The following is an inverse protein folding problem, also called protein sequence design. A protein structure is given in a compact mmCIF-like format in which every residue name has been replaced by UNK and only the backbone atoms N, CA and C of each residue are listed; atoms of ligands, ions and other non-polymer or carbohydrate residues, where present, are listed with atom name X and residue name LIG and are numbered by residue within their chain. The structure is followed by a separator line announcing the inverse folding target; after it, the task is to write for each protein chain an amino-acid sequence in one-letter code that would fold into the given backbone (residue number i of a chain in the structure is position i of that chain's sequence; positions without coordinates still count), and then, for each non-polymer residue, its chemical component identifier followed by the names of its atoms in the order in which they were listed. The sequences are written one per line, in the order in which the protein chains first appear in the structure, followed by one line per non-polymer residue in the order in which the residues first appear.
data_IF_453778944011
#
_entry.id   IF_453778944011
#
_cell.length_a   1.000
_cell.length_b   1.000
_cell.length_c   1.000
_cell.angle_alpha   90.00
_cell.angle_beta   90.00
_cell.angle_gamma   90.00
#
_symmetry.space_group_name_H-M   'P 1'
#
loop_
_entity.id
_entity.type
_entity.pdbx_description
1 polymer ?
#
# COMPACT_ATOMS: atom_id res chain seq x y z
N UNK A 1 -14.57 -22.46 11.61
CA UNK A 1 -15.01 -21.38 10.86
C UNK A 1 -15.26 -19.92 11.77
N UNK A 2 -13.76 -19.28 11.53
CA UNK A 2 -13.32 -17.94 11.90
C UNK A 2 -14.32 -17.31 11.93
N UNK A 3 -15.16 -16.19 12.63
CA UNK A 3 -15.67 -14.77 12.46
C UNK A 3 -15.08 -14.27 12.15
N UNK A 4 -14.91 -13.75 10.39
CA UNK A 4 -14.41 -12.33 10.30
C UNK A 4 -14.56 -11.32 10.68
N UNK A 5 -13.90 -10.92 11.88
CA UNK A 5 -14.01 -9.42 12.52
C UNK A 5 -13.62 -8.48 11.16
N UNK A 6 -14.33 -7.38 11.34
CA UNK A 6 -14.69 -6.00 10.66
C UNK A 6 -13.21 -5.55 11.01
N UNK A 7 -12.47 -5.35 10.10
CA UNK A 7 -11.23 -4.07 10.00
C UNK A 7 -11.62 -2.91 11.30
N UNK A 8 -12.24 -2.71 11.10
CA UNK A 8 -12.35 -1.16 11.63
C UNK A 8 -13.95 -1.71 12.36
N UNK A 9 -13.84 -1.09 13.77
CA UNK A 9 -14.74 -1.19 14.75
C UNK A 9 -14.73 -0.38 15.54
N UNK A 10 -14.51 0.98 15.08
CA UNK A 10 -14.58 2.35 16.17
C UNK A 10 -16.03 3.14 16.30
N UNK A 11 -16.89 2.77 17.15
CA UNK A 11 -18.10 2.83 16.72
C UNK A 11 -18.61 4.75 16.71
N UNK A 12 -17.75 5.24 16.98
CA UNK A 12 -17.52 6.73 17.46
C UNK A 12 -16.64 7.49 16.12
N UNK A 13 -16.12 6.93 15.57
CA UNK A 13 -15.47 7.10 14.18
C UNK A 13 -16.29 6.86 13.10
N UNK A 14 -16.60 8.40 11.96
CA UNK A 14 -17.46 7.78 10.72
C UNK A 14 -16.13 7.39 9.69
N UNK A 15 -16.70 6.60 8.92
CA UNK A 15 -15.70 5.89 7.92
C UNK A 15 -16.68 6.04 6.50
N UNK A 16 -15.53 6.26 5.46
CA UNK A 16 -15.81 7.05 4.20
C UNK A 16 -15.25 5.76 3.33
N UNK A 17 -15.95 5.24 2.29
CA UNK A 17 -15.49 3.96 1.30
C UNK A 17 -15.74 4.63 -0.11
N UNK A 18 -14.21 5.07 -0.69
CA UNK A 18 -14.68 5.31 -1.97
C UNK A 18 -14.31 3.85 -2.74
N UNK A 19 -15.66 3.71 -3.64
CA UNK A 19 -15.74 2.29 -4.15
C UNK A 19 -15.41 2.52 -6.26
N UNK A 20 -14.75 2.25 -6.71
CA UNK A 20 -14.32 2.15 -7.88
C UNK A 20 -15.83 1.33 -9.21
N UNK A 21 -16.84 2.16 -9.75
CA UNK A 21 -17.71 1.14 -10.81
C UNK A 21 -17.01 0.01 -11.60
N UNK A 22 -15.86 0.12 -12.16
CA UNK A 22 -15.49 -0.72 -12.77
C UNK A 22 -15.18 -1.74 -12.45
N UNK A 23 -14.49 -2.75 -13.07
CA UNK A 23 -14.04 -4.07 -12.52
C UNK A 23 -12.19 -4.10 -12.62
N UNK A 24 -11.67 -4.64 -10.95
CA UNK A 24 -10.50 -4.33 -10.70
C UNK A 24 -10.08 -6.23 -10.37
N UNK A 25 -9.10 -6.00 -10.82
CA UNK A 25 -8.02 -7.57 -10.36
C UNK A 25 -8.30 -7.66 -8.69
N UNK A 26 -7.74 -8.68 -8.02
CA UNK A 26 -7.34 -9.13 -7.21
C UNK A 26 -5.62 -8.89 -6.96
N UNK A 27 -5.04 -8.08 -6.58
CA UNK A 27 -3.49 -7.76 -6.47
C UNK A 27 -2.97 -9.21 -5.87
N UNK A 28 -1.90 -9.55 -5.47
CA UNK A 28 -0.97 -10.52 -4.85
C UNK A 28 -0.47 -9.97 -3.92
N UNK A 29 -0.78 -9.86 -2.07
CA UNK A 29 -0.39 -9.37 -1.48
C UNK A 29 -0.85 -7.81 -0.41
N UNK A 30 -2.66 -8.15 -1.12
CA UNK A 30 -3.36 -7.25 -0.75
C UNK A 30 -3.92 -8.23 0.51
N UNK A 31 -4.24 -7.66 1.55
CA UNK A 31 -5.11 -8.25 2.82
C UNK A 31 -5.83 -7.73 3.49
N UNK A 32 -6.67 -8.36 4.14
CA UNK A 32 -7.59 -7.74 5.25
C UNK A 32 -6.98 -7.24 6.24
N UNK A 33 -5.90 -7.80 6.82
CA UNK A 33 -5.14 -7.36 7.81
C UNK A 33 -4.40 -6.59 7.89
N UNK A 34 -3.73 -5.99 6.52
CA UNK A 34 -3.10 -5.37 6.08
C UNK A 34 -3.60 -3.98 5.72
N UNK A 35 -5.42 -3.74 5.54
CA UNK A 35 -6.04 -2.46 5.61
C UNK A 35 -5.98 -1.65 6.87
N UNK A 36 -5.93 -2.35 7.85
CA UNK A 36 -5.67 -2.07 9.65
C UNK A 36 -4.89 -1.11 9.64
N UNK A 37 -3.48 -1.28 8.63
CA UNK A 37 -2.11 -0.42 8.92
C UNK A 37 -2.50 0.88 7.92
N UNK A 38 -3.43 1.06 7.55
CA UNK A 38 -3.56 2.00 6.19
C UNK A 38 -2.71 2.62 5.41
N UNK A 39 -1.39 1.74 5.25
CA UNK A 39 -0.57 1.97 4.11
C UNK A 39 0.70 0.84 4.28
N UNK A 40 0.68 0.00 3.41
CA UNK A 40 1.48 -0.93 3.48
C UNK A 40 1.93 -1.67 2.50
N UNK A 41 3.03 -2.50 2.32
CA UNK A 41 3.97 -3.02 1.09
C UNK A 41 3.07 -4.23 0.60
N UNK A 42 2.79 -4.74 -0.76
CA UNK A 42 2.39 -5.13 -1.58
C UNK A 42 3.14 -6.66 -2.47
N UNK A 43 4.34 -5.66 -2.80
CA UNK A 43 5.42 -6.05 -3.27
C UNK A 43 6.77 -5.63 -3.10
N UNK A 44 7.71 -6.24 -3.28
CA UNK A 44 8.94 -5.44 -3.09
C UNK A 44 10.04 -6.63 -3.40
N UNK A 45 11.32 -6.04 -4.22
CA UNK A 45 12.41 -6.67 -4.48
C UNK A 45 13.74 -6.17 -3.69
N UNK A 46 13.55 -5.46 -3.19
CA UNK A 46 14.84 -4.54 -2.39
C UNK A 46 15.34 -5.33 -1.25
N UNK A 47 16.21 -4.99 -1.14
CA UNK A 47 17.25 -5.57 0.26
C UNK A 47 17.14 -4.81 0.94
N UNK A 48 17.33 -4.57 2.28
CA UNK A 48 17.96 -3.42 3.72
C UNK A 48 16.76 -2.55 3.58
N UNK A 49 15.49 -2.77 3.39
CA UNK A 49 14.34 -1.78 3.61
C UNK A 49 15.04 -0.96 2.51
N UNK A 50 15.88 -1.30 1.18
CA UNK A 50 16.55 0.25 0.38
C UNK A 50 15.87 0.29 -1.19
N UNK A 51 14.65 0.13 -1.18
CA UNK A 51 14.31 0.06 -2.71
C UNK A 51 15.08 1.59 -3.63
N UNK A 52 15.35 1.68 -5.38
CA UNK A 52 15.57 2.84 -5.56
C UNK A 52 14.27 4.15 -5.82
N UNK A 53 13.20 3.15 -6.04
CA UNK A 53 11.93 3.83 -6.08
C UNK A 53 10.82 3.64 -5.27
N UNK A 54 9.72 3.92 -4.57
CA UNK A 54 8.56 3.97 -4.08
C UNK A 54 7.20 4.24 -5.16
N UNK A 55 6.67 3.25 -5.76
CA UNK A 55 5.11 3.68 -5.81
C UNK A 55 3.87 3.29 -4.87
N UNK A 56 3.44 4.72 -4.67
CA UNK A 56 2.43 4.02 -4.05
C UNK A 56 0.94 4.10 -5.01
N UNK A 57 0.46 3.47 -4.91
CA UNK A 57 -1.13 3.35 -4.97
C UNK A 57 -2.32 3.31 -4.31
N UNK A 58 -3.41 4.09 -4.77
CA UNK A 58 -4.93 3.98 -4.14
C UNK A 58 -5.82 3.63 -4.61
N UNK A 59 -6.30 2.84 -4.64
CA UNK A 59 -7.15 1.84 -5.20
C UNK A 59 -7.27 1.30 -6.41
N UNK A 60 -7.95 1.51 -7.84
CA UNK A 60 -7.77 1.27 -8.95
C UNK A 60 -6.28 1.70 -8.95
N UNK A 61 -5.34 2.60 -8.64
CA UNK A 61 -4.53 2.85 -9.47
C UNK A 61 -3.30 1.79 -8.64
N UNK A 62 -3.70 1.45 -7.58
CA UNK A 62 -2.90 0.15 -7.21
C UNK A 62 -2.40 -0.90 -8.54
N UNK A 63 -3.52 -0.99 -9.57
CA UNK A 63 -2.66 -2.34 -10.31
C UNK A 63 -1.45 -1.26 -11.28
N UNK A 64 -2.28 -0.11 -11.69
CA UNK A 64 -1.02 1.00 -12.52
C UNK A 64 0.40 0.68 -11.89
N UNK A 65 0.67 1.12 -10.99
CA UNK A 65 1.30 1.15 -9.71
C UNK A 65 2.21 -0.02 -9.75
N UNK A 66 1.67 -1.70 -9.79
CA UNK A 66 2.26 -2.43 -9.94
C UNK A 66 2.75 -3.22 -11.56
N UNK A 67 2.18 -3.16 -12.27
CA UNK A 67 2.43 -2.84 -13.55
C UNK A 67 3.53 -1.95 -13.91
N UNK A 68 3.59 -0.54 -13.39
CA UNK A 68 4.92 -0.29 -13.44
C UNK A 68 5.95 -0.40 -12.70
N UNK A 69 5.81 -1.22 -11.35
CA UNK A 69 7.02 -1.64 -10.59
C UNK A 69 7.36 -3.08 -11.48
N UNK A 70 6.62 -3.78 -12.35
CA UNK A 70 7.07 -5.13 -13.18
C UNK A 70 7.79 -4.58 -14.16
N UNK A 71 7.78 -3.55 -14.83
CA UNK A 71 8.56 -2.98 -16.17
C UNK A 71 10.00 -2.12 -15.72
N UNK A 72 9.92 -1.22 -14.54
CA UNK A 72 10.93 -1.08 -14.17
C UNK A 72 12.02 -2.30 -13.39
N UNK A 73 11.61 -3.43 -12.50
CA UNK A 73 12.34 -4.65 -12.23
C UNK A 73 12.99 -5.28 -13.63
N UNK A 74 12.30 -5.44 -14.65
CA UNK A 74 12.79 -5.36 -16.07
C UNK A 74 14.05 -4.69 -16.16
N UNK A 75 14.14 -3.61 -15.81
CA UNK A 75 15.01 -2.78 -16.02
C UNK A 75 16.23 -2.87 -15.21
N UNK A 76 16.01 -3.52 -14.18
CA UNK A 76 17.08 -3.60 -13.17
C UNK A 76 17.03 -2.97 -11.80
N UNK A 77 15.98 -2.07 -11.76
CA UNK A 77 15.66 -1.38 -10.83
C UNK A 77 15.25 -2.35 -9.20
N UNK A 78 15.54 -1.94 -8.14
CA UNK A 78 14.54 -2.62 -7.23
C UNK A 78 13.60 -1.21 -6.44
N UNK A 79 11.82 -2.08 -6.81
CA UNK A 79 11.08 -0.99 -7.01
C UNK A 79 10.15 -2.04 -5.35
N UNK A 80 9.48 -1.08 -4.51
CA UNK A 80 8.41 -1.18 -3.55
C UNK A 80 7.13 -0.52 -4.12
N UNK A 81 6.21 -1.46 -3.95
CA UNK A 81 4.68 -0.99 -4.18
C UNK A 81 4.05 -0.99 -2.87
N UNK A 82 3.49 0.09 -2.79
CA UNK A 82 2.58 0.45 -1.59
C UNK A 82 1.70 0.67 -1.84
N UNK A 83 0.06 -0.31 -0.97
CA UNK A 83 -1.52 -0.07 -1.42
C UNK A 83 -1.32 1.00 0.40
N UNK A 84 -1.99 2.52 0.38
CA UNK A 84 -1.84 3.18 0.64
C UNK A 84 -3.67 3.60 0.35
N UNK A 85 -4.63 2.90 1.72
CA UNK A 85 -5.65 2.70 1.46
C UNK A 85 -6.27 3.59 3.07
N UNK A 86 -6.02 4.34 3.61
CA UNK A 86 -6.30 5.40 4.77
C UNK A 86 -4.94 5.99 5.74
N UNK A 87 -5.17 7.28 5.43
CA UNK A 87 -4.36 8.13 6.20
C UNK A 87 -3.86 8.77 7.53
N UNK A 88 -4.85 8.42 7.86
CA UNK A 88 -5.71 8.63 9.15
C UNK A 88 -5.05 6.72 9.92
N UNK A 89 -5.24 5.75 9.38
CA UNK A 89 -5.04 4.98 9.82
C UNK A 89 -3.39 4.66 10.06
N UNK A 90 -2.70 5.09 8.94
CA UNK A 90 -1.64 5.08 9.18
C UNK A 90 -0.77 5.97 9.33
N UNK A 91 -1.19 7.11 9.98
CA UNK A 91 -0.79 8.25 10.99
C UNK A 91 -1.01 7.46 12.27
N UNK A 92 -1.72 6.45 13.05
CA UNK A 92 -1.61 6.38 13.85
C UNK A 92 -0.88 4.81 13.81
N UNK A 93 0.00 4.56 13.06
CA UNK A 93 1.00 3.44 13.12
C UNK A 93 2.17 4.01 14.03
N UNK A 94 2.77 2.74 14.62
CA UNK A 94 4.66 3.39 15.46
C UNK A 94 5.43 3.88 14.07
N UNK A 95 6.20 4.20 14.43
CA UNK A 95 7.08 5.05 13.55
C UNK A 95 8.01 4.03 12.99
N UNK A 96 8.37 2.59 13.47
CA UNK A 96 8.74 1.78 13.18
C UNK A 96 8.20 1.25 11.84
N UNK A 97 6.68 0.67 11.81
CA UNK A 97 6.27 0.65 10.60
C UNK A 97 6.10 1.52 9.73
N UNK A 98 5.82 2.71 10.19
CA UNK A 98 6.00 4.12 9.04
C UNK A 98 7.62 3.83 7.74
N UNK A 99 8.60 3.74 9.17
CA UNK A 99 9.82 3.08 8.18
C UNK A 99 10.00 2.22 7.74
N UNK A 100 9.54 1.07 7.97
CA UNK A 100 9.32 -0.31 7.16
C UNK A 100 8.40 0.38 5.76
N UNK A 101 7.86 1.26 5.70
CA UNK A 101 7.11 1.35 4.43
C UNK A 101 7.41 2.33 3.49
N UNK A 102 7.66 3.34 4.35
CA UNK A 102 8.44 4.71 3.52
C UNK A 102 9.74 5.13 4.29
N UNK A 103 11.10 4.30 4.30
CA UNK A 103 11.98 4.35 4.74
C UNK A 103 12.61 5.81 4.03
N UNK A 104 12.55 6.73 5.25
CA UNK A 104 13.33 8.34 5.11
C UNK A 104 14.46 8.52 4.34
N UNK A 105 15.05 7.66 3.91
CA UNK A 105 16.68 7.34 3.26
C UNK A 105 16.40 7.23 1.55
N UNK A 106 15.07 7.15 1.31
CA UNK A 106 14.64 6.68 0.49
C UNK A 106 13.50 8.16 -0.51
N UNK A 107 14.34 8.92 -1.16
CA UNK A 107 13.48 10.06 -1.66
C UNK A 107 12.74 10.20 -3.20
N UNK A 108 13.01 8.83 -3.59
CA UNK A 108 12.09 8.97 -4.57
C UNK A 108 10.63 7.77 -4.55
N UNK A 109 9.56 9.02 -4.71
CA UNK A 109 8.57 8.39 -4.10
C UNK A 109 7.52 8.70 -5.18
N UNK A 110 6.90 7.70 -5.84
CA UNK A 110 5.64 8.43 -6.37
C UNK A 110 4.44 7.70 -6.45
N UNK A 111 3.28 9.21 -5.84
CA UNK A 111 2.24 8.84 -6.03
C UNK A 111 1.04 8.48 -7.05
N UNK A 112 0.53 7.75 -7.15
CA UNK A 112 -0.91 7.26 -8.11
C UNK A 112 -1.88 7.23 -7.79
N UNK A 113 -2.81 8.44 -8.02
CA UNK A 113 -4.38 8.37 -7.30
C UNK A 113 -5.28 9.45 -8.70
N UNK A 114 -6.21 9.07 -8.72
CA UNK A 114 -7.25 9.90 -9.28
C UNK A 114 -8.47 10.64 -8.36
#
# INVERSE_FOLDING_TARGET
MGTKQPVHTKPKTPSVLALSRQKLPQLPGTSIESVEKGGYTISDNSTDNKPDVILIGTESELEIAAQAAEELRKQGKTVRVVSFVCWELFNEQSDAHKESVLPSDVSAIVSIET
#
